data_IF_777619032388
#
_entry.id   IF_777619032388
#
_cell.length_a   1.000
_cell.length_b   1.000
_cell.length_c   1.000
_cell.angle_alpha   90.00
_cell.angle_beta   90.00
_cell.angle_gamma   90.00
#
_symmetry.space_group_name_H-M   'P 1'
#
loop_
_entity.id
_entity.type
_entity.pdbx_description
1 polymer ?
#
# COMPACT_ATOMS: atom_id res chain seq x y z
N UNK A 1 19.98 -5.32 1.14
CA UNK A 1 19.41 -5.33 2.60
C UNK A 1 20.14 -3.80 2.85
N UNK A 2 19.81 -3.15 4.38
CA UNK A 2 19.63 -1.80 4.80
C UNK A 2 20.77 -1.78 5.77
N UNK A 3 21.27 -2.85 6.36
CA UNK A 3 22.26 -2.77 6.75
C UNK A 3 23.97 -2.67 5.98
N UNK A 4 24.75 -1.15 6.57
CA UNK A 4 26.17 -0.78 7.06
C UNK A 4 27.14 -1.28 7.49
N UNK A 5 28.54 -1.74 7.55
CA UNK A 5 29.25 -1.27 7.93
C UNK A 5 29.88 0.64 7.87
N UNK A 6 30.45 0.76 9.22
CA UNK A 6 30.89 2.56 9.01
C UNK A 6 32.01 2.44 9.64
N UNK A 7 32.66 3.26 9.09
CA UNK A 7 33.87 3.05 10.01
C UNK A 7 34.48 4.19 10.16
N UNK A 8 33.66 5.73 10.13
CA UNK A 8 33.99 7.05 10.36
C UNK A 8 34.22 7.46 11.63
N UNK A 9 33.00 8.51 11.60
CA UNK A 9 32.83 9.41 13.00
C UNK A 9 32.12 7.74 14.25
N UNK A 10 31.86 6.96 13.69
CA UNK A 10 31.22 5.72 14.52
C UNK A 10 31.55 4.43 14.00
N UNK A 11 32.40 3.15 14.34
CA UNK A 11 32.93 2.11 13.88
C UNK A 11 31.53 1.30 14.57
N UNK A 12 31.03 0.75 13.71
CA UNK A 12 29.88 -0.38 13.95
C UNK A 12 28.92 -0.68 12.52
N UNK A 13 27.47 -0.79 12.72
CA UNK A 13 26.81 -1.06 11.90
C UNK A 13 25.57 -0.27 11.71
N UNK A 14 25.24 0.54 11.02
CA UNK A 14 24.43 1.34 10.75
C UNK A 14 22.91 0.80 9.87
N UNK A 15 21.92 0.37 10.19
CA UNK A 15 20.75 -0.16 10.07
C UNK A 15 19.91 1.12 9.66
N UNK A 16 19.22 1.49 8.08
CA UNK A 16 18.84 2.72 8.27
C UNK A 16 17.37 2.38 7.01
N UNK A 17 16.24 2.58 7.11
CA UNK A 17 14.94 2.97 6.45
C UNK A 17 14.19 3.87 6.33
N UNK A 18 13.80 4.33 5.13
CA UNK A 18 12.78 5.29 5.15
C UNK A 18 11.42 4.71 5.53
N UNK A 19 10.72 5.05 6.02
CA UNK A 19 9.43 4.72 6.12
C UNK A 19 8.35 5.76 6.08
N UNK A 20 7.88 6.13 5.37
CA UNK A 20 6.80 7.37 4.97
C UNK A 20 7.22 8.59 5.03
N UNK A 21 8.24 8.94 4.46
CA UNK A 21 9.74 9.95 4.43
C UNK A 21 10.22 10.31 6.14
N UNK A 22 9.80 9.36 6.70
CA UNK A 22 10.20 9.36 7.92
C UNK A 22 11.76 8.61 8.39
N UNK A 23 13.14 8.92 8.26
CA UNK A 23 14.15 7.72 8.42
C UNK A 23 14.52 6.81 9.89
N UNK A 24 14.68 5.76 9.81
CA UNK A 24 14.50 5.79 11.31
C UNK A 24 15.91 4.74 10.70
N UNK A 25 16.92 5.11 11.86
CA UNK A 25 18.15 4.86 11.64
C UNK A 25 18.54 4.10 13.19
N UNK A 26 19.19 2.99 13.50
CA UNK A 26 19.89 2.75 14.37
C UNK A 26 21.22 1.86 14.47
N UNK A 27 22.25 2.51 15.27
CA UNK A 27 23.63 1.92 15.46
C UNK A 27 23.81 1.04 16.37
N UNK A 28 24.53 -0.28 16.18
CA UNK A 28 25.18 -1.16 16.76
C UNK A 28 26.49 -1.01 16.93
N UNK A 29 26.91 -0.62 17.46
CA UNK A 29 28.31 -0.55 18.15
C UNK A 29 29.27 -1.64 18.45
N UNK A 30 30.48 -1.52 17.95
CA UNK A 30 32.04 -2.37 17.79
C UNK A 30 32.49 -2.08 19.08
N UNK A 31 32.46 -1.13 19.71
CA UNK A 31 33.08 -0.44 21.07
C UNK A 31 31.66 -1.07 22.19
N UNK A 32 32.18 -1.90 22.94
CA UNK A 32 31.40 -2.55 23.75
C UNK A 32 32.38 -1.95 25.36
N UNK A 33 31.18 -1.62 26.01
CA UNK A 33 31.07 -0.98 27.59
C UNK A 33 31.87 -2.43 28.08
N UNK A 34 32.68 -1.83 29.27
CA UNK A 34 33.47 -2.74 29.87
C UNK A 34 33.71 -2.01 31.42
N UNK A 35 33.02 -2.99 32.25
CA UNK A 35 33.40 -1.90 33.50
C UNK A 35 34.30 -3.06 34.56
N UNK A 36 35.47 -2.27 34.87
CA UNK A 36 36.61 -2.91 35.37
C UNK A 36 36.94 -2.16 36.82
N UNK A 37 36.94 -3.04 37.72
CA UNK A 37 36.99 -2.24 38.54
C UNK A 37 36.60 -0.91 39.40
N UNK A 38 35.50 -0.66 38.83
CA UNK A 38 34.52 0.17 39.15
C UNK A 38 34.56 1.77 37.92
N UNK A 39 35.46 1.53 37.40
CA UNK A 39 35.68 2.10 35.94
C UNK A 39 35.08 1.97 34.71
N UNK A 40 34.56 2.44 33.94
CA UNK A 40 33.69 2.40 32.64
C UNK A 40 35.08 2.75 32.15
N UNK A 41 35.50 1.38 30.58
CA UNK A 41 36.30 1.88 29.43
C UNK A 41 35.79 0.83 28.34
N UNK A 42 35.97 1.24 27.52
CA UNK A 42 35.61 0.41 25.93
C UNK A 42 36.37 -0.46 24.83
N UNK A 43 35.99 -1.39 24.80
CA UNK A 43 36.77 -2.15 24.10
C UNK A 43 36.43 -2.50 22.97
N UNK A 44 37.25 -3.26 21.87
CA UNK A 44 36.89 -3.70 20.41
C UNK A 44 36.04 -5.01 20.82
N UNK A 45 34.68 -5.24 19.77
CA UNK A 45 34.03 -6.29 19.77
C UNK A 45 35.03 -7.00 19.52
N UNK A 46 34.85 -8.82 19.43
CA UNK A 46 35.71 -10.02 19.22
C UNK A 46 34.69 -10.46 17.98
N UNK A 47 35.80 -10.99 17.28
CA UNK A 47 34.76 -11.78 16.16
C UNK A 47 33.60 -12.50 16.64
N UNK A 48 33.10 -13.24 17.70
CA UNK A 48 31.76 -13.51 17.91
C UNK A 48 31.06 -12.82 18.21
N UNK A 49 31.09 -11.78 19.06
CA UNK A 49 30.42 -10.19 19.25
C UNK A 49 29.93 -9.68 18.01
N UNK A 50 30.98 -9.18 17.10
CA UNK A 50 30.44 -8.86 15.63
C UNK A 50 29.56 -9.53 14.95
N UNK A 51 29.71 -11.19 15.33
CA UNK A 51 28.53 -11.70 14.53
C UNK A 51 27.21 -11.55 14.80
N UNK A 52 27.18 -11.54 16.66
CA UNK A 52 25.76 -11.15 17.06
C UNK A 52 25.24 -9.71 16.65
N UNK A 53 25.97 -8.66 16.47
CA UNK A 53 25.50 -7.70 16.73
C UNK A 53 25.29 -7.79 14.91
N UNK A 54 25.80 -8.17 14.14
CA UNK A 54 25.28 -8.15 13.21
C UNK A 54 24.09 -8.99 12.82
N UNK A 55 23.88 -10.23 13.68
CA UNK A 55 22.26 -10.96 14.00
C UNK A 55 21.53 -9.98 14.35
N UNK A 56 21.96 -8.93 15.60
CA UNK A 56 20.67 -7.95 15.77
C UNK A 56 20.47 -6.58 15.08
N UNK A 57 21.42 -6.88 13.64
CA UNK A 57 21.00 -5.25 12.99
C UNK A 57 20.45 -6.65 12.24
N UNK A 58 20.89 -7.45 11.23
CA UNK A 58 19.33 -7.84 10.58
C UNK A 58 18.30 -8.22 10.86
N UNK A 59 17.89 -8.34 12.22
CA UNK A 59 16.42 -8.40 12.94
C UNK A 59 16.13 -7.26 12.90
N UNK A 60 16.53 -6.29 12.53
CA UNK A 60 16.27 -4.84 13.33
C UNK A 60 16.03 -4.32 11.55
N UNK A 61 16.43 -4.37 10.89
CA UNK A 61 16.03 -4.61 9.14
C UNK A 61 15.05 -5.26 8.73
N UNK A 62 15.05 -6.28 9.27
CA UNK A 62 13.85 -7.01 8.77
C UNK A 62 12.56 -6.43 9.47
N UNK A 63 12.44 -6.22 10.95
CA UNK A 63 11.19 -5.10 11.43
C UNK A 63 11.24 -4.15 10.60
N UNK A 64 11.70 -3.43 10.43
CA UNK A 64 11.60 -2.02 9.77
C UNK A 64 11.21 -2.19 8.16
N UNK A 65 12.23 -3.67 7.92
CA UNK A 65 10.95 -3.73 6.34
C UNK A 65 9.77 -4.30 6.28
N UNK A 66 9.09 -5.08 7.60
CA UNK A 66 7.83 -5.33 7.77
C UNK A 66 7.10 -4.37 8.00
N UNK A 67 7.19 -3.19 9.32
CA UNK A 67 6.88 -1.87 9.38
C UNK A 67 6.57 -1.08 7.99
N UNK A 68 7.54 -1.16 6.58
CA UNK A 68 7.52 -0.27 5.72
C UNK A 68 6.63 -1.21 4.81
N UNK A 69 6.64 -3.02 4.85
CA UNK A 69 5.45 -3.19 3.62
C UNK A 69 3.82 -2.41 4.79
N UNK A 70 3.57 -2.48 5.96
CA UNK A 70 2.57 -2.51 6.70
C UNK A 70 2.16 -0.50 6.46
N UNK A 71 2.93 -0.02 6.42
CA UNK A 71 2.46 1.79 6.33
C UNK A 71 2.31 1.70 4.36
N UNK A 72 3.42 1.38 3.96
CA UNK A 72 2.62 0.77 2.57
C UNK A 72 1.38 0.20 2.11
N UNK A 73 0.57 -0.40 2.53
CA UNK A 73 -0.95 -1.24 3.03
C UNK A 73 -1.77 -0.04 3.49
N UNK A 74 -0.94 0.92 4.48
CA UNK A 74 -1.51 1.48 5.24
C UNK A 74 -2.25 2.66 4.74
N UNK A 75 -1.29 3.58 3.69
CA UNK A 75 -1.96 4.54 3.30
C UNK A 75 -2.41 4.09 2.00
N UNK A 76 -4.29 3.92 2.75
CA UNK A 76 -4.95 2.97 2.11
C UNK A 76 -5.98 3.78 1.08
N UNK A 77 -5.47 3.24 -0.09
CA UNK A 77 -6.35 3.92 -1.01
C UNK A 77 -7.68 3.57 -0.21
N UNK A 78 -8.68 5.32 0.04
CA UNK A 78 -9.99 5.07 0.49
C UNK A 78 -11.18 5.28 -0.94
N UNK A 79 -11.92 4.68 -1.04
CA UNK A 79 -12.29 4.32 -2.04
C UNK A 79 -13.79 5.90 -1.95
N UNK A 80 -14.25 6.58 -0.60
CA UNK A 80 -15.20 7.13 -0.93
C UNK A 80 -14.75 8.64 -1.32
N UNK A 81 -13.30 9.19 -1.49
CA UNK A 81 -13.09 10.32 -1.59
C UNK A 81 -13.02 10.13 -3.00
N UNK A 82 -14.17 10.59 -4.11
CA UNK A 82 -13.97 10.39 -5.19
C UNK A 82 -14.67 11.70 -5.52
N UNK A 83 -14.49 12.13 -7.16
CA UNK A 83 -15.07 13.12 -8.07
C UNK A 83 -15.97 12.09 -9.11
N UNK A 84 -15.58 10.49 -8.87
CA UNK A 84 -16.80 9.87 -9.88
C UNK A 84 -17.98 9.70 -9.55
N UNK A 85 -18.57 9.90 -10.98
CA UNK A 85 -20.17 9.84 -10.82
C UNK A 85 -21.20 8.93 -10.06
N UNK A 86 -19.98 7.80 -9.79
CA UNK A 86 -20.80 6.62 -8.91
C UNK A 86 -20.71 7.32 -7.21
N UNK A 87 -19.38 8.37 -7.03
CA UNK A 87 -19.13 8.60 -6.01
C UNK A 87 -17.79 7.68 -5.02
N UNK A 88 -17.86 6.70 -5.94
CA UNK A 88 -16.82 5.63 -5.35
C UNK A 88 -15.38 5.21 -6.62
N UNK A 89 -14.65 5.81 -5.68
CA UNK A 89 -12.74 5.96 -6.18
C UNK A 89 -12.47 4.90 -7.42
N UNK A 90 -11.62 5.54 -8.48
CA UNK A 90 -11.77 4.32 -9.12
C UNK A 90 -13.05 3.26 -9.88
N UNK A 91 -14.10 3.77 -9.88
CA UNK A 91 -15.40 3.46 -10.20
C UNK A 91 -16.34 4.37 -11.02
N UNK A 92 -16.62 4.41 -12.23
CA UNK A 92 -17.39 5.25 -13.17
C UNK A 92 -18.52 4.51 -13.44
N UNK A 93 -19.68 4.77 -13.94
CA UNK A 93 -20.78 4.54 -14.82
C UNK A 93 -20.12 5.67 -16.52
N UNK A 94 -20.13 4.91 -17.50
CA UNK A 94 -20.25 5.53 -18.53
C UNK A 94 -21.48 4.54 -19.38
N UNK A 95 -22.03 5.21 -20.41
CA UNK A 95 -22.86 5.36 -21.67
C UNK A 95 -22.39 5.67 -22.69
N UNK A 96 -22.41 5.29 -23.72
CA UNK A 96 -21.24 5.90 -25.01
C UNK A 96 -21.19 5.13 -26.22
N UNK A 97 -20.84 5.15 -27.14
CA UNK A 97 -20.05 4.43 -28.25
C UNK A 97 -18.34 4.08 -28.22
N UNK A 98 -18.26 3.07 -28.22
CA UNK A 98 -16.50 2.95 -28.33
C UNK A 98 -16.04 3.76 -29.82
N UNK A 99 -15.16 3.74 -30.04
CA UNK A 99 -13.76 3.77 -31.24
C UNK A 99 -14.25 3.18 -32.36
N UNK A 100 -15.65 1.58 -32.18
CA UNK A 100 -15.38 0.94 -33.28
C UNK A 100 -17.11 1.42 -33.70
N UNK A 101 -17.31 2.47 -32.95
CA UNK A 101 -19.36 2.56 -32.77
C UNK A 101 -20.25 1.57 -31.89
N UNK A 102 -19.48 0.48 -31.56
CA UNK A 102 -20.58 -0.32 -30.69
C UNK A 102 -20.98 0.28 -29.41
N UNK A 103 -22.50 0.24 -29.09
CA UNK A 103 -22.94 1.17 -27.90
C UNK A 103 -22.12 0.28 -26.65
N UNK A 104 -22.02 0.44 -25.54
CA UNK A 104 -21.54 0.03 -24.41
C UNK A 104 -22.11 1.08 -23.46
N UNK A 105 -22.69 0.47 -22.46
CA UNK A 105 -23.32 0.93 -20.84
C UNK A 105 -22.71 -0.06 -19.78
N UNK A 106 -22.39 0.37 -18.97
CA UNK A 106 -21.28 -0.36 -17.64
C UNK A 106 -20.80 0.91 -16.60
N UNK A 107 -20.40 -0.23 -16.09
CA UNK A 107 -19.01 0.56 -14.75
C UNK A 107 -17.85 0.33 -15.17
N UNK A 108 -16.98 0.96 -14.91
CA UNK A 108 -15.28 1.20 -15.89
C UNK A 108 -14.75 1.44 -14.25
N UNK A 109 -14.13 0.36 -13.79
CA UNK A 109 -12.99 0.09 -12.95
C UNK A 109 -11.56 0.69 -14.05
N UNK A 110 -11.01 2.07 -13.52
CA UNK A 110 -10.06 2.56 -13.72
C UNK A 110 -8.76 3.00 -12.16
N UNK A 111 -7.76 2.19 -12.09
CA UNK A 111 -7.25 2.36 -10.98
C UNK A 111 -5.68 2.25 -11.67
N UNK A 112 -5.22 2.69 -10.78
CA UNK A 112 -3.59 2.17 -11.00
C UNK A 112 -3.30 1.56 -9.42
N UNK A 113 -2.24 0.39 -9.62
CA UNK A 113 -2.16 -0.29 -8.15
C UNK A 113 -0.47 -0.84 -8.71
N UNK A 114 0.21 -0.18 -7.68
CA UNK A 114 1.92 -0.61 -8.34
C UNK A 114 2.33 -0.73 -9.40
N UNK A 115 1.81 1.11 -9.98
CA UNK A 115 2.62 1.07 -11.10
C UNK A 115 2.06 0.96 -12.34
N UNK A 116 0.98 -0.26 -12.16
CA UNK A 116 0.40 -0.99 -13.26
C UNK A 116 -1.51 -0.28 -13.28
N UNK A 117 -1.58 0.01 -14.57
CA UNK A 117 -2.99 0.39 -14.79
C UNK A 117 -4.02 -0.79 -15.25
N UNK A 118 -5.05 -0.85 -14.15
CA UNK A 118 -6.09 -1.32 -14.40
C UNK A 118 -7.79 -1.00 -14.86
N UNK A 119 -7.88 -1.42 -15.81
CA UNK A 119 -8.94 -1.03 -16.59
C UNK A 119 -9.84 -2.36 -17.25
N UNK A 120 -10.89 -2.00 -16.35
CA UNK A 120 -12.08 -3.37 -16.69
C UNK A 120 -13.19 -2.44 -16.71
N UNK A 121 -13.97 -3.26 -17.54
CA UNK A 121 -15.44 -2.82 -17.61
C UNK A 121 -16.79 -4.10 -17.32
N UNK A 122 -17.68 -3.25 -16.57
CA UNK A 122 -18.74 -4.64 -15.77
C UNK A 122 -19.69 -3.93 -16.82
N UNK A 123 -20.14 -4.84 -18.22
CA UNK A 123 -21.41 -4.03 -18.98
C UNK A 123 -22.67 -4.41 -18.29
N UNK A 124 -23.64 -3.38 -18.79
CA UNK A 124 -25.07 -3.79 -18.41
C UNK A 124 -25.86 -4.91 -19.16
N UNK A 125 -25.67 -5.80 -19.24
CA UNK A 125 -25.98 -6.81 -20.15
C UNK A 125 -27.03 -7.32 -19.15
N UNK A 126 -27.88 -8.73 -19.47
CA UNK A 126 -28.56 -9.42 -18.82
C UNK A 126 -29.10 -9.44 -17.26
N UNK A 127 -28.51 -8.50 -16.62
CA UNK A 127 -27.87 -8.55 -15.01
C UNK A 127 -29.03 -7.09 -14.96
N UNK A 128 -29.09 -7.16 -13.08
CA UNK A 128 -30.08 -6.15 -12.92
C UNK A 128 -28.59 -5.03 -12.66
N UNK A 129 -28.90 -3.85 -12.19
CA UNK A 129 -28.24 -2.91 -11.78
C UNK A 129 -27.64 -3.29 -10.58
N UNK A 130 -28.32 -3.52 -9.50
CA UNK A 130 -27.78 -4.03 -8.24
C UNK A 130 -26.35 -5.28 -8.44
N UNK A 131 -26.47 -6.25 -9.32
CA UNK A 131 -25.51 -7.57 -9.67
C UNK A 131 -24.85 -6.78 -10.51
N UNK A 132 -24.68 -5.95 -11.51
CA UNK A 132 -23.79 -5.35 -11.76
C UNK A 132 -22.69 -4.35 -10.86
N UNK A 133 -23.48 -3.52 -10.06
CA UNK A 133 -22.92 -2.76 -8.92
C UNK A 133 -21.38 -3.80 -7.87
N UNK A 134 -22.57 -4.68 -7.61
CA UNK A 134 -22.15 -5.75 -6.88
C UNK A 134 -20.95 -6.37 -7.28
N UNK A 135 -20.67 -6.79 -9.00
CA UNK A 135 -19.10 -7.12 -9.59
C UNK A 135 -18.14 -6.35 -9.93
N UNK A 136 -18.64 -4.95 -10.01
CA UNK A 136 -18.07 -3.82 -9.99
C UNK A 136 -17.28 -3.23 -8.70
N UNK A 137 -18.12 -3.70 -8.00
CA UNK A 137 -16.98 -3.78 -6.09
C UNK A 137 -16.49 -4.18 -5.94
N UNK A 138 -16.43 -6.11 -6.11
CA UNK A 138 -15.57 -7.13 -5.63
C UNK A 138 -14.64 -6.86 -6.91
N UNK A 139 -14.56 -6.42 -7.82
CA UNK A 139 -13.63 -6.34 -8.90
C UNK A 139 -13.18 -5.22 -8.61
N UNK A 140 -13.20 -3.87 -7.83
CA UNK A 140 -12.29 -2.84 -7.17
C UNK A 140 -11.53 -3.73 -5.80
N UNK A 141 -12.52 -4.36 -5.11
CA UNK A 141 -11.88 -4.42 -3.63
C UNK A 141 -10.71 -5.65 -4.00
N UNK A 142 -10.66 -6.54 -4.98
CA UNK A 142 -9.86 -7.54 -5.09
C UNK A 142 -8.81 -7.17 -5.64
N UNK A 143 -8.63 -6.26 -6.67
CA UNK A 143 -7.31 -5.48 -7.09
C UNK A 143 -6.50 -4.33 -6.08
N UNK A 144 -7.62 -3.51 -5.26
CA UNK A 144 -6.89 -2.69 -4.32
C UNK A 144 -6.95 -3.59 -2.51
N UNK A 145 -6.96 -5.26 -2.91
CA UNK A 145 -6.98 -5.91 -1.55
C UNK A 145 -8.01 -4.87 -0.38
N UNK A 146 -9.07 -4.78 -0.89
CA UNK A 146 -9.72 -4.14 0.14
C UNK A 146 -10.12 -5.32 1.19
N UNK A 147 -10.49 -5.03 2.57
CA UNK A 147 -10.94 -5.71 3.81
C UNK A 147 -12.48 -6.02 3.40
N UNK A 148 -13.11 -7.02 3.78
CA UNK A 148 -14.50 -7.40 3.61
C UNK A 148 -15.59 -6.10 4.35
N UNK A 149 -15.13 -5.27 5.48
CA UNK A 149 -15.89 -4.48 5.81
C UNK A 149 -15.53 -3.53 4.82
N UNK A 150 -15.11 -2.67 4.30
CA UNK A 150 -14.72 -2.17 3.31
C UNK A 150 -15.83 -2.46 2.15
N UNK A 151 -15.08 -3.50 1.70
CA UNK A 151 -16.17 -4.04 0.61
C UNK A 151 -17.51 -3.92 0.54
N UNK A 152 -18.15 -4.21 1.70
CA UNK A 152 -19.60 -4.43 2.44
C UNK A 152 -19.99 -2.84 2.34
N UNK A 153 -19.64 -1.76 2.70
CA UNK A 153 -19.94 -0.64 2.29
C UNK A 153 -19.89 -0.16 0.89
N UNK A 154 -19.13 -0.57 0.34
CA UNK A 154 -19.18 -0.22 -1.15
C UNK A 154 -20.25 -0.73 -1.63
N UNK A 155 -20.33 -1.89 -1.50
CA UNK A 155 -21.34 -2.82 -2.49
C UNK A 155 -23.21 -1.70 -2.03
N UNK A 156 -22.90 -1.58 -0.67
CA UNK A 156 -24.54 -0.93 0.20
C UNK A 156 -24.30 0.33 -0.51
N UNK A 157 -22.69 1.24 -1.08
CA UNK A 157 -23.10 2.67 -2.01
C UNK A 157 -23.55 2.87 -2.93
N UNK A 158 -24.29 2.10 -3.24
CA UNK A 158 -25.11 1.96 -4.51
C UNK A 158 -24.95 3.03 -5.70
N UNK A 159 -25.50 3.40 -6.62
CA UNK A 159 -25.53 4.79 -6.99
C UNK A 159 -26.78 5.11 -7.49
N UNK A 160 -27.64 5.87 -7.31
CA UNK A 160 -28.76 5.95 -7.65
C UNK A 160 -28.93 5.74 -9.61
N UNK A 161 -29.69 4.52 -9.95
CA UNK A 161 -29.83 4.41 -11.85
C UNK A 161 -30.49 5.40 -11.86
N UNK A 162 -31.78 5.80 -11.58
CA UNK A 162 -32.29 7.08 -12.19
C UNK A 162 -31.13 8.70 -12.33
N UNK A 163 -30.56 8.54 -11.42
CA UNK A 163 -29.43 9.82 -11.37
C UNK A 163 -28.58 9.60 -12.65
N UNK A 164 -27.94 8.72 -12.91
CA UNK A 164 -26.75 8.06 -13.84
C UNK A 164 -27.11 7.90 -15.20
N UNK A 165 -28.59 7.42 -15.28
CA UNK A 165 -28.99 7.06 -16.95
C UNK A 165 -29.62 8.51 -17.36
N UNK A 166 -30.17 8.67 -16.48
CA UNK A 166 -31.18 10.66 -16.34
C UNK A 166 -29.89 11.31 -16.81
N UNK A 167 -28.68 11.12 -17.03
CA UNK A 167 -27.71 12.37 -17.46
C UNK A 167 -27.75 12.15 -18.81
N UNK A 168 -28.47 13.08 -19.22
CA UNK A 168 -28.18 12.75 -21.43
C UNK A 168 -26.78 13.78 -21.21
N UNK A 169 -25.43 12.85 -21.82
CA UNK A 169 -24.61 13.42 -22.49
C UNK A 169 -24.89 14.84 -23.17
N UNK A 170 -24.58 16.00 -22.26
CA UNK A 170 -24.54 17.11 -23.31
C UNK A 170 -23.83 17.45 -24.56
#
# INVERSE_FOLDING_TARGET
MSVREVNDKFIGLRVERSIDKVPHVKFFSYRIRVLKNGITTYRNATRAEKKELLAAAEAYDKKLERLQKKSKTQKGFDPFVSRTNTGIKGISYRAGKDTQGYEYVGFFINITEGGKQHSISVRMADRTWEENWRIAALRLAKVKQLDKATTKKIILAIPSEKKLRGRKAK
#
